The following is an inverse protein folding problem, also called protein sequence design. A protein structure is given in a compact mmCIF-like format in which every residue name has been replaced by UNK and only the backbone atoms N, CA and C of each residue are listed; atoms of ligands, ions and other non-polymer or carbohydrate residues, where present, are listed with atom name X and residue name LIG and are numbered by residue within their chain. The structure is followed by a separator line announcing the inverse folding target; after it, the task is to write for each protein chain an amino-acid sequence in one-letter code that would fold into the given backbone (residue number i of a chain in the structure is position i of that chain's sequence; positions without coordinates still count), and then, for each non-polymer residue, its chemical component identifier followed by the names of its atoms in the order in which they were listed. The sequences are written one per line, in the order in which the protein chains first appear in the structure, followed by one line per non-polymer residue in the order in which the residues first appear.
data_IF_839430195125
#
_entry.id   IF_839430195125
#
_cell.length_a   1.000
_cell.length_b   1.000
_cell.length_c   1.000
_cell.angle_alpha   90.00
_cell.angle_beta   90.00
_cell.angle_gamma   90.00
#
_symmetry.space_group_name_H-M   'P 1'
#
loop_
_entity.id
_entity.type
_entity.pdbx_description
1 polymer ?
#
# COMPACT_ATOMS: atom_id res chain seq x y z
N UNK A 1 -27.44 -23.44 3.92
CA UNK A 1 -26.45 -23.05 3.09
C UNK A 1 -27.03 -23.00 1.58
N UNK A 2 -27.28 -21.50 1.64
CA UNK A 2 -27.14 -21.04 0.30
C UNK A 2 -25.79 -21.18 -0.22
N UNK A 3 -25.24 -21.91 -1.47
CA UNK A 3 -24.13 -22.59 -1.51
C UNK A 3 -23.04 -21.42 -2.55
N UNK A 4 -21.92 -21.13 -1.71
CA UNK A 4 -21.36 -20.01 -2.05
C UNK A 4 -20.96 -19.87 -3.20
N UNK A 5 -20.99 -21.01 -4.28
CA UNK A 5 -20.95 -21.12 -5.58
C UNK A 5 -21.93 -20.03 -6.41
N UNK A 6 -23.10 -20.22 -5.43
CA UNK A 6 -24.21 -19.41 -6.50
C UNK A 6 -23.93 -17.71 -6.13
N UNK A 7 -23.62 -17.26 -5.05
CA UNK A 7 -23.03 -15.86 -5.18
C UNK A 7 -21.93 -15.40 -6.03
N UNK A 8 -20.92 -16.55 -5.84
CA UNK A 8 -19.39 -16.74 -6.89
C UNK A 8 -19.90 -16.33 -8.11
N UNK A 9 -21.02 -17.21 -8.67
CA UNK A 9 -20.99 -17.33 -10.17
C UNK A 9 -22.39 -16.05 -10.51
N UNK A 10 -22.87 -15.45 -9.80
CA UNK A 10 -23.59 -14.21 -9.86
C UNK A 10 -22.69 -13.17 -9.61
N UNK A 11 -21.93 -12.95 -9.07
CA UNK A 11 -20.60 -11.74 -8.70
C UNK A 11 -20.06 -11.87 -10.09
N UNK A 12 -19.52 -13.30 -10.94
CA UNK A 12 -18.53 -13.15 -11.84
C UNK A 12 -19.33 -12.73 -13.09
N UNK A 13 -20.56 -12.31 -13.69
CA UNK A 13 -21.02 -11.91 -14.56
C UNK A 13 -21.19 -10.40 -14.04
N UNK A 14 -21.56 -9.70 -13.32
CA UNK A 14 -21.93 -8.69 -13.15
C UNK A 14 -21.02 -7.65 -13.23
N UNK A 15 -19.40 -7.94 -13.57
CA UNK A 15 -18.50 -6.70 -13.72
C UNK A 15 -18.31 -5.85 -12.36
N UNK A 16 -19.35 -5.95 -11.34
CA UNK A 16 -19.14 -5.43 -10.15
C UNK A 16 -18.55 -5.05 -8.91
N UNK A 17 -17.86 -4.47 -8.40
CA UNK A 17 -16.90 -3.94 -7.21
C UNK A 17 -17.91 -4.27 -6.26
N UNK A 18 -17.71 -4.80 -5.21
CA UNK A 18 -18.67 -5.32 -3.82
C UNK A 18 -18.36 -4.62 -3.18
N UNK A 19 -18.64 -3.66 -1.61
CA UNK A 19 -17.33 -3.54 -1.11
C UNK A 19 -18.36 -3.46 0.46
N UNK A 20 -17.81 -4.22 1.58
CA UNK A 20 -18.42 -4.97 2.49
C UNK A 20 -18.54 -3.61 3.34
N UNK A 21 -19.94 -3.40 4.06
CA UNK A 21 -20.00 -2.25 5.12
C UNK A 21 -20.78 -2.87 6.45
N UNK A 22 -19.06 -2.92 7.15
CA UNK A 22 -19.56 -3.69 8.41
C UNK A 22 -20.89 -3.25 9.68
N UNK A 23 -21.68 -3.79 9.71
CA UNK A 23 -23.07 -3.25 10.22
C UNK A 23 -23.05 -4.51 11.16
N UNK A 24 -23.58 -3.57 12.87
CA UNK A 24 -23.72 -4.48 13.45
C UNK A 24 -23.01 -5.74 14.30
N UNK A 25 -21.59 -5.09 14.00
CA UNK A 25 -20.52 -5.79 14.74
C UNK A 25 -20.91 -5.41 16.50
N UNK A 26 -20.24 -6.39 17.38
CA UNK A 26 -20.74 -6.44 18.75
C UNK A 26 -19.71 -5.12 19.28
N UNK A 27 -20.34 -4.01 20.67
CA UNK A 27 -19.21 -3.51 20.87
C UNK A 27 -17.85 -3.77 21.61
N UNK A 28 -17.79 -4.98 22.05
CA UNK A 28 -16.66 -5.75 22.41
C UNK A 28 -15.68 -5.56 21.49
N UNK A 29 -16.28 -6.37 19.79
CA UNK A 29 -15.38 -6.27 18.66
C UNK A 29 -14.90 -5.12 18.04
N UNK A 30 -15.88 -3.94 18.10
CA UNK A 30 -15.59 -2.62 17.97
C UNK A 30 -14.12 -2.19 18.80
N UNK A 31 -14.45 -2.02 20.16
CA UNK A 31 -13.33 -1.75 20.98
C UNK A 31 -12.07 -2.56 21.43
N UNK A 32 -11.96 -3.82 20.67
CA UNK A 32 -11.02 -4.67 20.95
C UNK A 32 -9.97 -4.07 19.77
N UNK A 33 -8.27 -3.88 20.74
CA UNK A 33 -7.46 -3.90 20.03
C UNK A 33 -7.14 -4.78 18.20
N UNK A 34 -7.65 -6.09 18.73
CA UNK A 34 -7.43 -7.20 17.85
C UNK A 34 -8.85 -7.26 16.99
N UNK A 35 -9.53 -6.22 16.92
CA UNK A 35 -10.81 -6.49 15.93
C UNK A 35 -12.04 -7.02 16.24
N UNK A 36 -12.86 -7.46 15.73
CA UNK A 36 -14.17 -8.48 15.26
C UNK A 36 -13.81 -9.58 15.62
N UNK A 37 -12.54 -10.70 16.36
CA UNK A 37 -12.17 -11.66 16.50
C UNK A 37 -13.44 -13.02 15.95
N UNK A 38 -14.39 -13.41 17.08
CA UNK A 38 -15.52 -13.96 17.17
C UNK A 38 -16.55 -13.96 15.26
N UNK A 39 -16.29 -12.54 15.70
CA UNK A 39 -17.64 -12.13 14.11
C UNK A 39 -16.47 -12.15 12.53
N UNK A 40 -15.22 -12.45 12.90
CA UNK A 40 -14.39 -12.31 11.56
C UNK A 40 -14.66 -13.18 10.38
N UNK A 41 -14.77 -14.62 10.53
CA UNK A 41 -14.98 -15.45 9.93
C UNK A 41 -15.95 -15.25 8.71
N UNK A 42 -17.33 -14.78 9.61
CA UNK A 42 -18.25 -14.55 8.70
C UNK A 42 -19.03 -13.68 8.06
N UNK A 43 -18.15 -12.13 8.85
CA UNK A 43 -18.62 -10.76 8.35
C UNK A 43 -17.76 -10.25 7.37
N UNK A 44 -16.55 -11.48 8.02
CA UNK A 44 -15.22 -10.86 6.45
C UNK A 44 -14.37 -11.74 5.89
N UNK A 45 -14.09 -13.19 6.49
CA UNK A 45 -13.36 -14.18 5.48
C UNK A 45 -14.42 -14.67 4.13
N UNK A 46 -15.61 -15.18 4.93
CA UNK A 46 -16.88 -15.29 4.18
C UNK A 46 -17.06 -14.73 3.01
N UNK A 47 -17.32 -13.71 3.06
CA UNK A 47 -17.51 -12.61 2.27
C UNK A 47 -16.44 -12.49 0.96
N UNK A 48 -15.02 -12.16 1.91
CA UNK A 48 -13.89 -12.30 0.50
C UNK A 48 -13.70 -13.44 -0.13
N UNK A 49 -14.30 -14.96 0.50
CA UNK A 49 -14.33 -15.84 -0.60
C UNK A 49 -14.88 -15.61 -1.48
N UNK A 50 -16.38 -14.88 -1.68
CA UNK A 50 -17.44 -15.16 -2.63
C UNK A 50 -17.07 -13.31 -3.53
N UNK A 51 -15.86 -12.87 -3.21
CA UNK A 51 -15.32 -11.81 -4.13
C UNK A 51 -15.88 -10.23 -3.52
N UNK A 52 -16.30 -10.42 -2.12
CA UNK A 52 -16.45 -8.81 -1.42
C UNK A 52 -15.44 -8.51 -1.06
N UNK A 53 -14.88 -6.92 -0.93
CA UNK A 53 -13.97 -6.06 -0.39
C UNK A 53 -13.99 -5.31 0.52
N UNK A 54 -13.10 -4.74 0.65
CA UNK A 54 -12.95 -3.47 1.61
C UNK A 54 -13.97 -3.17 2.81
N UNK A 55 -13.49 -4.44 3.59
CA UNK A 55 -14.85 -4.45 5.03
C UNK A 55 -14.66 -3.34 5.74
N UNK A 56 -14.96 -2.10 6.02
CA UNK A 56 -14.76 -1.29 7.14
C UNK A 56 -16.52 -1.56 7.90
N UNK A 57 -15.75 -1.19 9.42
CA UNK A 57 -17.10 -0.72 10.01
C UNK A 57 -17.67 0.45 10.11
N UNK A 58 -19.21 0.26 9.90
CA UNK A 58 -19.89 1.45 9.95
C UNK A 58 -20.89 1.38 10.67
N UNK A 59 -21.26 0.41 11.75
CA UNK A 59 -22.01 0.71 13.03
C UNK A 59 -21.38 -0.29 14.22
N UNK A 60 -22.36 -0.47 15.60
CA UNK A 60 -21.48 -1.61 15.92
C UNK A 60 -22.93 -1.68 16.86
N UNK A 61 -23.27 -2.44 17.79
CA UNK A 61 -24.34 -3.37 18.84
C UNK A 61 -23.85 -3.09 20.22
N UNK A 62 -24.59 -1.63 21.07
CA UNK A 62 -24.28 -1.60 22.46
C UNK A 62 -25.10 -3.11 23.32
N UNK A 63 -24.38 -3.29 24.82
CA UNK A 63 -24.85 -4.27 24.99
C UNK A 63 -26.71 -4.35 25.10
N UNK A 64 -27.12 -3.47 25.69
CA UNK A 64 -28.33 -3.11 25.01
C UNK A 64 -29.69 -3.88 23.82
N UNK A 65 -28.52 -3.94 22.88
CA UNK A 65 -29.12 -3.74 21.80
C UNK A 65 -29.41 -2.53 20.73
N UNK A 66 -28.79 -1.69 21.48
CA UNK A 66 -28.84 -0.27 20.99
C UNK A 66 -27.45 -0.42 19.77
N UNK A 67 -28.21 0.12 18.37
CA UNK A 67 -27.11 0.20 16.50
C UNK A 67 -26.69 1.12 17.18
N UNK A 68 -25.29 1.77 17.26
CA UNK A 68 -24.74 2.84 17.36
C UNK A 68 -23.60 3.14 15.76
N UNK A 69 -24.09 3.79 15.05
CA UNK A 69 -23.18 4.50 13.99
C UNK A 69 -22.05 5.07 14.21
N UNK A 70 -21.23 4.54 13.18
CA UNK A 70 -19.73 5.06 13.32
C UNK A 70 -19.80 5.99 12.41
N UNK A 71 -19.98 7.38 12.34
CA UNK A 71 -19.94 8.72 11.38
C UNK A 71 -19.01 8.23 10.47
N UNK A 72 -17.72 8.08 11.05
CA UNK A 72 -15.95 8.69 10.94
C UNK A 72 -16.08 7.09 9.34
N UNK A 73 -16.79 5.74 10.26
CA UNK A 73 -16.72 4.72 9.23
C UNK A 73 -17.71 4.50 7.88
N UNK A 74 -18.97 5.39 8.08
CA UNK A 74 -19.49 5.66 7.26
C UNK A 74 -18.90 6.63 5.99
N UNK A 75 -18.60 7.88 6.29
CA UNK A 75 -17.82 8.61 5.58
C UNK A 75 -16.83 8.11 4.95
N UNK A 76 -16.12 6.64 5.18
CA UNK A 76 -14.70 6.39 4.89
C UNK A 76 -15.06 5.37 3.64
N UNK A 77 -15.88 4.73 4.52
CA UNK A 77 -16.72 3.63 2.97
C UNK A 77 -17.76 4.43 1.91
N UNK A 78 -17.97 5.38 2.08
CA UNK A 78 -18.70 6.35 1.37
C UNK A 78 -17.67 6.51 0.06
N UNK A 79 -16.60 7.10 0.88
CA UNK A 79 -15.68 7.66 -0.21
C UNK A 79 -14.47 6.65 -0.52
N UNK A 80 -14.60 5.36 -0.36
CA UNK A 80 -14.50 4.49 -0.66
C UNK A 80 -15.26 3.42 -1.87
N UNK A 81 -16.19 3.65 -2.16
CA UNK A 81 -17.36 3.39 -2.57
C UNK A 81 -16.95 4.24 -4.34
N UNK A 82 -17.06 5.63 -3.99
CA UNK A 82 -17.00 6.36 -4.89
C UNK A 82 -15.45 6.44 -5.63
N UNK A 83 -14.30 6.32 -5.01
CA UNK A 83 -12.85 6.01 -5.56
C UNK A 83 -13.04 4.58 -6.43
N UNK A 84 -13.53 3.58 -5.79
CA UNK A 84 -13.94 2.33 -7.22
C UNK A 84 -14.68 2.91 -8.11
N UNK A 85 -15.58 3.35 -8.08
CA UNK A 85 -16.52 4.10 -9.39
C UNK A 85 -15.80 4.62 -10.04
N UNK A 86 -15.15 5.64 -9.65
CA UNK A 86 -14.12 6.49 -10.63
C UNK A 86 -12.60 5.70 -11.17
N UNK A 87 -12.06 4.87 -10.56
CA UNK A 87 -11.06 3.93 -10.60
C UNK A 87 -11.99 3.11 -12.19
N UNK A 88 -12.71 2.18 -12.02
CA UNK A 88 -13.66 1.83 -12.63
C UNK A 88 -13.77 2.55 -14.24
N UNK A 89 -14.38 4.31 -14.19
CA UNK A 89 -13.93 4.74 -15.11
C UNK A 89 -12.77 4.99 -15.87
N UNK A 90 -11.81 5.49 -15.44
CA UNK A 90 -10.62 5.62 -15.33
C UNK A 90 -9.86 4.74 -16.39
N UNK A 91 -9.51 5.64 -17.50
CA UNK A 91 -8.61 5.17 -18.67
C UNK A 91 -7.18 4.17 -17.89
N UNK A 92 -6.90 2.99 -18.38
CA UNK A 92 -5.26 2.41 -17.56
C UNK A 92 -4.60 2.86 -18.35
N UNK A 93 -4.18 4.30 -19.03
CA UNK A 93 -3.46 4.83 -19.55
C UNK A 93 -3.24 6.06 -18.10
N UNK A 94 -3.93 6.51 -17.55
CA UNK A 94 -4.39 7.40 -16.68
C UNK A 94 -4.16 6.92 -15.25
N UNK A 95 -4.23 5.85 -14.92
CA UNK A 95 -3.83 4.93 -13.41
C UNK A 95 -2.46 5.50 -13.06
N UNK A 96 -2.55 5.74 -12.11
CA UNK A 96 -1.57 5.50 -10.95
C UNK A 96 -1.32 4.34 -10.23
N UNK A 97 -0.11 3.15 -10.30
CA UNK A 97 -0.24 2.32 -9.42
C UNK A 97 1.70 2.26 -9.12
N UNK A 98 1.02 2.22 -7.40
CA UNK A 98 2.04 1.69 -6.68
C UNK A 98 2.33 0.07 -6.88
N UNK A 99 3.69 -0.50 -6.43
CA UNK A 99 4.23 -1.87 -6.00
C UNK A 99 4.90 -1.87 -5.24
N UNK A 100 4.66 -1.96 -3.96
CA UNK A 100 5.71 -2.56 -2.84
C UNK A 100 5.57 -3.94 -2.68
N UNK A 101 7.09 -4.36 -2.98
CA UNK A 101 7.69 -5.54 -2.99
C UNK A 101 7.84 -5.69 -1.31
N UNK A 102 7.37 -7.05 -0.55
CA UNK A 102 7.78 -7.30 0.95
C UNK A 102 9.04 -7.96 1.02
N UNK A 103 9.62 -7.16 1.73
CA UNK A 103 11.17 -7.91 2.05
C UNK A 103 11.21 -8.54 3.60
N UNK A 104 10.88 -9.77 3.38
CA UNK A 104 11.01 -10.80 4.16
C UNK A 104 11.32 -12.05 4.09
N UNK A 105 12.28 -12.59 4.50
CA UNK A 105 13.20 -12.01 5.86
C UNK A 105 13.80 -11.17 4.96
N UNK A 106 14.08 -10.43 6.34
CA UNK A 106 15.21 -9.00 5.81
C UNK A 106 16.65 -9.60 5.53
N UNK A 107 17.29 -9.00 4.74
CA UNK A 107 18.12 -9.21 3.62
C UNK A 107 18.40 -8.55 1.92
N UNK A 108 19.43 -8.46 1.88
CA UNK A 108 19.84 -7.81 0.71
C UNK A 108 19.06 -8.10 -0.65
N UNK A 109 18.62 -9.23 -0.78
CA UNK A 109 17.82 -10.28 -2.07
C UNK A 109 16.87 -10.99 -1.80
N UNK A 110 16.59 -11.06 0.04
CA UNK A 110 15.24 -11.58 0.38
C UNK A 110 13.78 -11.39 0.09
N UNK A 111 13.35 -10.84 -1.36
CA UNK A 111 12.37 -10.75 -1.64
C UNK A 111 11.47 -12.22 -1.33
N UNK A 112 10.67 -12.07 -0.49
CA UNK A 112 10.24 -13.63 -0.55
C UNK A 112 8.50 -13.35 -0.34
N UNK A 113 7.77 -14.63 -0.75
CA UNK A 113 6.42 -14.62 -1.19
C UNK A 113 6.14 -16.23 -1.17
N UNK A 114 6.43 -17.08 -0.84
CA UNK A 114 5.85 -18.29 -0.39
C UNK A 114 6.01 -19.20 -1.91
N UNK A 115 7.56 -19.11 -2.20
CA UNK A 115 7.85 -19.68 -3.79
C UNK A 115 7.92 -19.08 -4.68
N UNK A 116 6.69 -17.98 -4.65
CA UNK A 116 6.54 -17.31 -5.75
C UNK A 116 8.11 -16.09 -5.97
N UNK A 117 8.18 -16.86 -7.48
CA UNK A 117 9.42 -16.17 -8.23
C UNK A 117 9.00 -14.51 -8.43
N UNK A 118 9.38 -13.38 -7.41
CA UNK A 118 8.70 -12.39 -7.28
C UNK A 118 9.18 -11.33 -8.50
N UNK A 119 10.64 -11.23 -9.13
CA UNK A 119 10.96 -10.44 -9.95
C UNK A 119 10.77 -10.70 -11.27
N UNK A 120 10.53 -12.09 -11.61
CA UNK A 120 10.13 -12.58 -13.14
C UNK A 120 8.25 -11.96 -12.90
N UNK A 121 7.93 -12.24 -11.96
CA UNK A 121 6.13 -11.57 -11.31
C UNK A 121 6.38 -10.47 -11.96
N UNK A 122 6.82 -9.63 -11.36
CA UNK A 122 6.60 -8.06 -11.33
C UNK A 122 7.24 -7.91 -12.92
N UNK A 123 8.12 -8.53 -13.54
CA UNK A 123 8.49 -8.18 -15.44
C UNK A 123 7.48 -8.35 -15.87
N UNK A 124 6.72 -10.05 -16.18
CA UNK A 124 5.45 -10.21 -16.59
C UNK A 124 4.21 -9.38 -16.57
N UNK A 125 4.04 -9.21 -15.17
CA UNK A 125 3.21 -7.68 -14.92
C UNK A 125 3.20 -6.08 -15.82
N UNK A 126 4.53 -5.76 -15.61
CA UNK A 126 5.18 -4.34 -16.34
C UNK A 126 4.54 -5.31 -17.95
N UNK A 127 4.75 -6.33 -18.52
CA UNK A 127 4.33 -6.73 -20.03
C UNK A 127 3.13 -6.34 -20.13
N UNK A 128 2.58 -7.21 -19.12
CA UNK A 128 1.01 -7.63 -18.78
C UNK A 128 0.30 -5.90 -19.25
N UNK A 129 0.85 -4.73 -18.40
CA UNK A 129 0.25 -4.14 -18.31
C UNK A 129 0.83 -2.85 -19.00
N UNK A 130 1.75 -2.96 -20.04
CA UNK A 130 1.61 -2.57 -21.31
C UNK A 130 0.50 -3.16 -21.90
N UNK A 131 1.11 -3.90 -22.35
CA UNK A 131 -0.49 -4.67 -23.59
C UNK A 131 -1.52 -4.24 -22.70
N UNK A 132 -1.92 -3.98 -21.69
CA UNK A 132 -3.71 -3.18 -21.28
C UNK A 132 -3.69 -2.27 -21.37
N UNK A 133 -2.66 -0.98 -22.18
CA UNK A 133 -2.48 0.29 -22.52
C UNK A 133 -2.11 1.08 -20.81
N UNK A 134 -1.92 0.52 -20.09
CA UNK A 134 -1.01 1.53 -19.29
C UNK A 134 0.20 2.29 -19.37
N UNK A 135 0.56 3.26 -18.83
CA UNK A 135 1.52 4.75 -19.29
C UNK A 135 2.49 3.55 -18.66
N UNK A 136 3.54 2.78 -18.81
CA UNK A 136 4.48 2.51 -18.74
C UNK A 136 6.01 3.31 -18.95
N UNK A 137 5.91 4.18 -19.28
CA UNK A 137 6.89 5.52 -19.50
C UNK A 137 7.54 5.36 -21.03
N UNK A 138 7.60 3.77 -21.68
CA UNK A 138 8.34 3.20 -22.53
C UNK A 138 7.36 2.65 -23.84
N UNK A 139 8.60 2.17 -24.72
CA UNK A 139 8.11 0.86 -25.46
C UNK A 139 7.87 -0.12 -24.74
N UNK A 140 7.20 -1.27 -25.16
CA UNK A 140 6.88 -2.38 -24.18
C UNK A 140 8.40 -3.08 -24.59
N UNK A 141 9.21 -3.08 -25.87
CA UNK A 141 10.38 -3.73 -26.20
C UNK A 141 11.67 -3.16 -25.66
N UNK A 142 11.32 -1.93 -24.97
CA UNK A 142 12.38 -1.37 -23.44
C UNK A 142 12.23 -1.97 -22.45
N UNK A 143 11.22 -2.47 -21.73
CA UNK A 143 11.39 -3.20 -20.49
C UNK A 143 12.43 -4.00 -20.35
N UNK A 144 12.88 -3.73 -18.97
CA UNK A 144 14.21 -4.32 -18.82
C UNK A 144 13.56 -5.87 -18.78
N UNK A 145 14.78 -6.51 -19.12
CA UNK A 145 14.73 -8.14 -18.70
C UNK A 145 14.71 -8.58 -16.91
N UNK A 146 14.45 -9.28 -16.49
CA UNK A 146 13.84 -9.87 -15.61
C UNK A 146 15.38 -9.43 -14.35
N UNK A 147 16.25 -10.08 -15.36
CA UNK A 147 17.99 -9.65 -14.72
C UNK A 147 18.61 -8.64 -14.17
N UNK A 148 17.85 -7.49 -15.21
CA UNK A 148 18.08 -6.02 -15.03
C UNK A 148 17.25 -5.23 -14.13
N UNK A 149 15.60 -5.79 -14.27
CA UNK A 149 14.84 -5.48 -12.96
C UNK A 149 14.83 -5.99 -12.00
N UNK A 150 15.99 -7.07 -11.72
CA UNK A 150 16.57 -7.52 -10.19
C UNK A 150 17.10 -6.69 -9.99
N UNK A 151 18.66 -6.30 -10.80
CA UNK A 151 19.50 -5.91 -10.43
C UNK A 151 18.87 -4.60 -10.16
N UNK A 152 18.39 -3.22 -10.63
CA UNK A 152 18.12 -2.24 -10.48
C UNK A 152 16.85 -2.46 -8.88
N UNK A 153 16.29 -3.37 -8.36
CA UNK A 153 15.36 -2.87 -7.66
C UNK A 153 16.15 -3.58 -6.19
N UNK A 154 17.22 -4.61 -6.28
CA UNK A 154 18.06 -4.78 -5.32
C UNK A 154 19.17 -3.49 -4.98
N UNK A 155 19.81 -2.73 -6.24
CA UNK A 155 20.70 -1.74 -5.57
C UNK A 155 19.69 -0.49 -5.13
N UNK A 156 18.17 -0.57 -5.66
CA UNK A 156 17.29 0.70 -5.15
C UNK A 156 16.90 0.40 -3.73
N UNK A 157 16.17 -0.66 -3.67
CA UNK A 157 15.32 -0.77 -2.75
C UNK A 157 16.31 -1.06 -0.77
N UNK A 158 18.03 -1.45 -0.98
CA UNK A 158 18.61 -1.26 -0.09
C UNK A 158 19.47 -0.06 0.57
N UNK A 159 19.50 0.95 -0.23
CA UNK A 159 20.17 1.67 -0.63
C UNK A 159 20.36 2.60 1.09
N UNK A 160 18.96 2.47 1.62
CA UNK A 160 19.16 2.95 2.88
C UNK A 160 18.99 2.60 3.87
N UNK A 161 19.13 1.09 4.17
CA UNK A 161 19.08 0.16 5.51
C UNK A 161 20.37 -0.32 5.28
N UNK A 162 20.94 -0.40 4.80
CA UNK A 162 22.74 -1.10 4.94
C UNK A 162 23.43 -0.59 5.07
N UNK A 163 24.13 0.96 4.46
CA UNK A 163 24.67 1.89 4.84
C UNK A 163 24.64 3.00 4.30
N UNK A 164 24.86 4.09 5.65
CA UNK A 164 24.09 5.42 5.49
C UNK A 164 25.23 6.37 4.22
N UNK A 165 26.09 5.88 3.76
CA UNK A 165 26.60 5.96 2.78
C UNK A 165 26.30 5.88 1.16
N UNK A 166 25.84 5.03 1.20
CA UNK A 166 25.13 4.44 0.00
C UNK A 166 23.81 5.29 -0.30
N UNK A 167 22.75 6.16 0.53
CA UNK A 167 22.20 6.73 0.37
C UNK A 167 22.35 8.16 0.06
N UNK A 168 23.71 8.18 0.89
CA UNK A 168 23.72 9.71 -0.22
C UNK A 168 24.67 9.97 -1.91
N UNK A 169 25.13 8.51 -1.92
CA UNK A 169 25.50 8.58 -3.50
C UNK A 169 24.55 8.34 -4.20
N UNK A 170 23.50 7.86 -4.08
CA UNK A 170 22.58 6.90 -4.69
C UNK A 170 21.76 8.78 -4.92
N UNK A 171 21.12 8.82 -3.82
CA UNK A 171 20.50 10.77 -3.91
C UNK A 171 21.18 11.75 -5.04
N UNK A 172 22.54 11.46 -4.89
CA UNK A 172 23.44 12.74 -5.60
C UNK A 172 23.59 12.13 -6.41
N UNK A 173 23.60 11.29 -7.29
CA UNK A 173 23.53 10.87 -8.90
C UNK A 173 22.03 10.84 -9.53
N UNK A 174 20.97 10.54 -8.68
CA UNK A 174 19.37 10.72 -8.94
C UNK A 174 19.10 11.62 -8.40
N UNK A 175 19.49 12.81 -8.21
CA UNK A 175 18.64 13.98 -7.50
C UNK A 175 17.75 14.43 -8.20
N UNK A 176 17.94 14.61 -9.29
CA UNK A 176 16.98 15.11 -10.31
C UNK A 176 16.12 14.66 -10.58
N UNK A 177 16.24 13.07 -11.06
CA UNK A 177 15.08 12.07 -10.95
C UNK A 177 14.10 11.86 -9.36
N UNK A 178 14.67 11.88 -9.01
CA UNK A 178 13.92 11.74 -7.16
C UNK A 178 13.35 13.39 -7.19
N UNK A 179 13.80 14.47 -7.73
CA UNK A 179 12.93 15.42 -7.20
C UNK A 179 12.04 15.53 -8.39
N UNK A 180 11.92 15.14 -9.80
CA UNK A 180 10.69 15.20 -10.58
C UNK A 180 9.99 14.19 -10.11
N UNK A 181 9.74 13.10 -9.92
CA UNK A 181 9.23 11.74 -9.94
C UNK A 181 8.43 12.03 -7.90
N UNK A 182 8.92 13.19 -7.38
CA UNK A 182 8.61 13.69 -5.52
C UNK A 182 8.87 12.34 -4.69
N UNK A 183 9.85 12.08 -4.98
CA UNK A 183 10.64 10.65 -4.13
C UNK A 183 11.71 11.43 -3.24
N UNK A 184 12.01 12.83 -3.00
CA UNK A 184 12.75 13.45 -1.66
C UNK A 184 11.54 14.66 -1.31
N UNK A 185 10.81 13.58 -0.19
CA UNK A 185 10.12 14.55 0.78
C UNK A 185 10.50 15.75 1.74
N UNK A 186 10.49 16.61 1.48
CA UNK A 186 11.41 17.86 2.12
C UNK A 186 10.80 18.09 3.79
N UNK A 187 11.34 18.32 4.52
CA UNK A 187 11.62 18.37 5.83
C UNK A 187 10.09 19.48 6.37
N UNK A 188 9.79 20.33 5.92
CA UNK A 188 8.81 21.19 5.48
C UNK A 188 7.61 20.09 5.29
N UNK A 189 7.36 19.38 4.68
CA UNK A 189 6.25 18.90 4.08
C UNK A 189 6.27 17.54 4.96
N UNK A 190 7.40 16.97 4.99
CA UNK A 190 7.00 16.28 6.49
C UNK A 190 6.41 16.66 7.36
N UNK A 191 6.88 17.81 7.96
CA UNK A 191 6.20 17.97 8.75
C UNK A 191 4.36 18.87 8.92
N UNK A 192 4.29 19.36 7.83
CA UNK A 192 2.72 19.35 7.33
C UNK A 192 1.95 17.97 7.68
N UNK A 193 2.62 16.83 6.96
CA UNK A 193 1.85 15.63 7.41
C UNK A 193 2.00 15.12 9.11
N UNK A 194 3.17 15.27 9.72
CA UNK A 194 3.34 14.99 11.05
C UNK A 194 2.08 15.64 11.52
N UNK A 195 2.05 17.13 11.08
CA UNK A 195 1.25 17.75 12.20
C UNK A 195 -0.20 17.42 11.79
N UNK A 196 -0.65 16.90 11.33
CA UNK A 196 -2.20 16.03 11.31
C UNK A 196 -2.61 14.86 11.99
N UNK A 197 -1.24 14.52 12.09
CA UNK A 197 -1.26 13.01 12.67
C UNK A 197 -2.25 13.48 14.44
N UNK A 198 -2.46 12.25 14.81
CA UNK A 198 -3.03 12.37 16.45
C UNK A 198 -1.84 12.88 17.48
N UNK A 199 -1.85 13.44 18.33
CA UNK A 199 -1.13 13.92 19.72
C UNK A 199 -0.51 12.80 19.79
N UNK A 200 -0.94 11.38 20.47
CA UNK A 200 -0.17 10.34 21.13
C UNK A 200 0.37 9.71 19.88
N UNK A 201 0.26 9.80 18.71
CA UNK A 201 1.08 9.25 17.38
C UNK A 201 2.33 10.23 17.48
N UNK A 202 1.85 11.45 17.31
CA UNK A 202 3.49 12.31 16.77
C UNK A 202 4.60 11.81 18.17
N UNK A 203 3.79 11.84 19.63
CA UNK A 203 4.56 11.61 20.71
C UNK A 203 5.43 10.22 20.79
N UNK A 204 4.77 9.45 20.13
CA UNK A 204 5.02 8.08 19.88
C UNK A 204 6.45 7.45 18.92
N UNK A 205 6.05 8.65 17.45
CA UNK A 205 6.98 8.80 16.50
C UNK A 205 8.42 9.59 17.13
N UNK A 206 8.35 10.79 17.82
CA UNK A 206 9.39 11.54 18.32
C UNK A 206 9.93 10.28 19.42
N UNK A 207 9.72 9.16 20.41
CA UNK A 207 10.02 8.50 21.13
C UNK A 207 10.80 7.19 20.30
N UNK A 208 10.01 6.81 19.46
CA UNK A 208 10.83 5.96 18.66
C UNK A 208 11.89 6.75 17.68
N UNK A 209 11.71 7.79 17.46
CA UNK A 209 12.75 7.82 15.86
C UNK A 209 13.08 9.43 15.74
N UNK A 210 13.40 10.55 17.20
CA UNK A 210 13.06 11.62 17.27
C UNK A 210 12.82 12.33 17.14
N UNK A 211 13.17 14.17 17.26
CA UNK A 211 12.45 15.15 16.30
C UNK A 211 12.76 15.33 15.37
N UNK A 212 11.36 16.12 14.37
CA UNK A 212 11.66 16.47 12.66
C UNK A 212 11.78 15.10 12.06
N UNK A 213 12.59 15.25 11.23
CA UNK A 213 12.91 13.60 10.45
C UNK A 213 13.12 12.73 11.14
N UNK A 214 13.39 12.94 12.27
CA UNK A 214 14.02 11.32 13.16
C UNK A 214 15.43 11.23 12.43
N UNK A 215 16.31 10.05 13.04
CA UNK A 215 17.21 8.90 13.24
C UNK A 215 17.40 8.00 12.12
N UNK A 216 16.47 7.93 11.38
CA UNK A 216 16.04 7.06 10.27
C UNK A 216 17.04 6.97 9.23
N UNK A 217 17.63 5.33 8.50
CA UNK A 217 18.56 5.65 7.80
C UNK A 217 17.66 6.24 6.38
N UNK A 218 16.60 6.08 5.93
CA UNK A 218 16.46 7.09 4.88
C UNK A 218 16.19 8.67 4.84
N UNK A 219 17.04 9.00 5.57
CA UNK A 219 17.67 10.78 5.59
C UNK A 219 18.77 11.02 4.79
N UNK A 220 17.99 12.11 3.90
CA UNK A 220 19.43 12.45 3.37
C UNK A 220 19.34 14.03 3.45
N UNK A 221 20.92 14.42 4.09
CA UNK A 221 21.12 15.41 4.81
C UNK A 221 20.69 15.91 5.92
N UNK A 222 19.59 15.40 6.63
CA UNK A 222 18.76 16.50 7.70
C UNK A 222 18.01 17.18 7.20
N UNK A 223 17.56 16.46 5.59
CA UNK A 223 16.64 17.74 5.02
C UNK A 223 14.85 16.67 4.30
N UNK A 224 15.62 15.70 3.49
CA UNK A 224 15.08 15.33 2.55
C UNK A 224 14.73 13.42 3.89
N UNK A 225 13.72 13.40 3.52
CA UNK A 225 12.92 11.84 3.81
C UNK A 225 12.95 11.26 2.12
N UNK A 226 13.62 10.35 1.91
CA UNK A 226 14.18 9.58 0.42
C UNK A 226 12.98 8.34 0.76
N UNK A 227 11.79 8.15 -0.54
CA UNK A 227 11.46 7.24 -0.88
C UNK A 227 11.78 6.80 -2.03
N UNK A 228 12.94 5.29 -1.97
CA UNK A 228 13.42 4.53 -2.66
C UNK A 228 12.43 3.73 -3.20
N UNK A 229 12.77 4.04 -4.71
CA UNK A 229 11.91 2.97 -5.61
C UNK A 229 12.34 3.54 -7.31
N UNK A 230 11.49 2.47 -8.61
CA UNK A 230 11.67 2.70 -9.91
C UNK A 230 9.96 3.29 -10.21
N UNK A 231 9.87 4.26 -11.50
CA UNK A 231 9.17 4.90 -11.96
C UNK A 231 9.09 4.06 -13.50
N UNK A 232 8.12 3.23 -13.86
CA UNK A 232 7.78 3.30 -15.39
C UNK A 232 6.45 4.08 -15.85
N UNK A 233 6.84 5.11 -16.01
CA UNK A 233 5.67 6.20 -16.68
C UNK A 233 4.75 6.47 -14.63
N UNK A 234 3.93 6.02 -15.14
CA UNK A 234 2.71 5.89 -14.17
C UNK A 234 2.84 4.63 -13.45
N UNK A 235 4.03 3.77 -12.90
CA UNK A 235 4.09 2.98 -12.13
C UNK A 235 5.33 2.90 -11.83
N UNK A 236 4.90 2.99 -10.14
CA UNK A 236 5.90 2.97 -9.34
C UNK A 236 6.27 1.46 -8.68
N UNK A 237 7.44 1.21 -8.66
CA UNK A 237 7.74 -0.23 -7.80
C UNK A 237 8.89 0.04 -6.89
N UNK A 238 8.77 -0.26 -5.62
CA UNK A 238 9.49 -0.19 -4.56
C UNK A 238 10.01 -1.49 -3.84
N UNK A 239 10.80 -1.71 -2.87
CA UNK A 239 11.21 -2.85 -2.13
C UNK A 239 10.67 -1.97 -1.03
N UNK A 240 9.74 -2.73 0.18
CA UNK A 240 9.38 -2.30 1.58
C UNK A 240 10.45 -1.96 2.55
N UNK A 241 10.25 -0.41 3.11
CA UNK A 241 11.81 -0.82 3.53
C UNK A 241 12.14 -1.86 4.76
N UNK A 242 13.37 -2.27 5.31
CA UNK A 242 13.57 -2.86 6.27
C UNK A 242 12.46 -2.80 7.53
N UNK A 243 11.54 -3.48 8.34
CA UNK A 243 11.22 -2.92 9.55
C UNK A 243 12.43 -3.29 10.41
N UNK A 244 12.94 -1.90 11.30
CA UNK A 244 13.90 -1.44 12.39
C UNK A 244 13.19 -1.23 13.36
N UNK A 245 14.04 -1.50 14.36
CA UNK A 245 13.69 -0.81 15.86
C UNK A 245 14.52 -0.39 15.98
#
# INVERSE_FOLDING_TARGET
QMSTNITVETYKHTNITILNALSGISKYSYKSEYGPQSEWTYKVTIPQFEGVIGALPISYVEDNGTTVIIKEGVKKHVQLVLKWAQLKEKKNYDKKIAIILYDYPPGRANIGASYLDVYTSVHDLLVKMADEGYNIGMKKSEIPTTEELTTQLIDIGNKGNWAKGLLNTYVKEHYANLTKNHQLISKSDFQKMYNELPENLQNQLVACWGKGLGNGSMIYNNSYLVIPGIYFGNIFISIQPARGW
#
